data_IF_484772523777
#
_entry.id   IF_484772523777
#
_cell.length_a   1.000
_cell.length_b   1.000
_cell.length_c   1.000
_cell.angle_alpha   90.00
_cell.angle_beta   90.00
_cell.angle_gamma   90.00
#
_symmetry.space_group_name_H-M   'P 1'
#
loop_
_entity.id
_entity.type
_entity.pdbx_description
1 polymer ?
#
# COMPACT_ATOMS: atom_id res chain seq x y z
N UNK A 1 20.91 -17.33 2.94
CA UNK A 1 20.51 -16.32 3.18
C UNK A 1 18.68 -16.08 3.35
N UNK A 2 18.11 -16.18 4.76
CA UNK A 2 17.00 -16.24 5.47
C UNK A 2 16.50 -14.93 4.63
N UNK A 3 14.96 -15.00 3.58
CA UNK A 3 14.47 -13.78 3.34
C UNK A 3 13.78 -13.33 4.40
N UNK A 4 13.57 -11.97 4.08
CA UNK A 4 12.98 -10.91 5.55
C UNK A 4 11.32 -11.51 5.47
N UNK A 5 10.72 -12.10 4.88
CA UNK A 5 9.64 -13.30 5.76
C UNK A 5 10.54 -14.09 6.54
N UNK A 6 11.01 -15.04 6.86
CA UNK A 6 11.70 -15.71 7.95
C UNK A 6 12.38 -14.81 9.09
N UNK A 7 12.82 -13.72 8.69
CA UNK A 7 13.33 -12.59 9.81
C UNK A 7 11.91 -12.13 10.63
N UNK A 8 10.59 -12.06 9.78
CA UNK A 8 9.51 -11.48 10.47
C UNK A 8 8.79 -12.71 11.45
N UNK A 9 8.61 -14.04 10.44
CA UNK A 9 8.42 -15.21 11.25
C UNK A 9 9.16 -15.37 12.90
N UNK A 10 10.79 -15.23 12.46
CA UNK A 10 11.64 -15.29 13.87
C UNK A 10 11.25 -14.35 14.54
N UNK A 11 10.93 -12.87 14.94
CA UNK A 11 10.82 -11.99 15.36
C UNK A 11 9.19 -12.26 16.10
N UNK A 12 8.05 -12.54 15.58
CA UNK A 12 6.92 -13.07 16.16
C UNK A 12 7.23 -14.08 17.06
N UNK A 13 8.27 -15.28 16.30
CA UNK A 13 8.45 -16.83 17.06
C UNK A 13 9.21 -16.12 18.91
N UNK A 14 9.96 -15.44 18.12
CA UNK A 14 10.55 -14.67 19.61
C UNK A 14 10.15 -13.90 20.91
N UNK A 15 9.19 -13.08 20.03
CA UNK A 15 8.26 -12.21 21.14
C UNK A 15 7.11 -13.43 21.87
N UNK A 16 6.77 -14.60 20.96
CA UNK A 16 6.12 -15.66 21.87
C UNK A 16 6.68 -16.50 22.81
N UNK A 17 8.03 -16.61 22.87
CA UNK A 17 9.20 -17.21 23.57
C UNK A 17 9.34 -16.87 24.82
N UNK A 18 9.51 -15.54 24.54
CA UNK A 18 10.05 -14.46 25.59
C UNK A 18 8.27 -14.81 26.61
N UNK A 19 7.42 -14.97 26.52
CA UNK A 19 6.18 -15.38 27.82
C UNK A 19 5.34 -13.47 27.24
N UNK A 20 5.85 -13.18 26.37
CA UNK A 20 4.92 -12.08 26.20
C UNK A 20 3.16 -13.11 26.37
N UNK A 21 2.63 -12.59 27.52
CA UNK A 21 1.32 -13.54 27.84
C UNK A 21 0.97 -13.30 26.31
N UNK A 22 0.21 -14.36 25.65
CA UNK A 22 -0.91 -14.48 24.84
C UNK A 22 -2.25 -14.68 25.75
N UNK A 23 -2.64 -13.24 26.11
CA UNK A 23 -3.29 -13.23 27.39
C UNK A 23 -4.94 -13.89 26.71
N UNK A 24 -5.04 -14.77 27.19
CA UNK A 24 -7.05 -14.86 27.50
C UNK A 24 -7.34 -13.65 29.08
N UNK A 25 -6.56 -12.82 28.91
CA UNK A 25 -7.19 -11.52 29.94
C UNK A 25 -7.47 -10.74 28.59
N UNK A 26 -8.32 -10.09 29.44
CA UNK A 26 -8.89 -8.61 28.61
C UNK A 26 -7.97 -7.76 28.51
N UNK A 27 -7.23 -7.34 27.35
CA UNK A 27 -6.18 -6.14 27.01
C UNK A 27 -7.33 -5.00 27.68
N UNK A 28 -6.67 -4.73 29.00
CA UNK A 28 -7.21 -3.55 29.64
C UNK A 28 -6.91 -2.33 28.18
N UNK A 29 -8.09 -1.60 27.68
CA UNK A 29 -8.13 -0.52 26.88
C UNK A 29 -7.57 0.48 27.11
N UNK A 30 -6.02 0.14 26.31
CA UNK A 30 -5.27 1.80 26.59
C UNK A 30 -6.06 2.97 26.91
N UNK A 31 -6.02 4.04 27.86
CA UNK A 31 -6.64 5.03 28.21
C UNK A 31 -6.54 5.78 26.00
N UNK A 32 -7.49 5.98 25.35
CA UNK A 32 -7.52 7.18 23.95
C UNK A 32 -6.66 8.12 24.37
N UNK A 33 -5.42 7.70 23.54
CA UNK A 33 -4.71 9.10 23.75
C UNK A 33 -5.80 10.44 23.08
N UNK A 34 -5.14 11.26 24.54
CA UNK A 34 -6.22 12.84 23.96
C UNK A 34 -5.67 13.48 23.09
N UNK A 35 -5.73 12.67 21.26
CA UNK A 35 -5.22 13.30 20.57
C UNK A 35 -6.07 14.95 20.09
N UNK A 36 -5.70 15.55 20.27
CA UNK A 36 -6.13 17.30 19.77
C UNK A 36 -4.96 17.34 18.89
N UNK A 37 -5.50 18.11 17.53
CA UNK A 37 -5.16 18.55 17.02
C UNK A 37 -4.06 19.64 17.41
N UNK A 38 -2.96 19.60 17.06
CA UNK A 38 -1.57 21.12 17.43
C UNK A 38 -2.61 22.16 16.48
N UNK A 39 -2.73 22.98 17.42
CA UNK A 39 -3.04 24.24 16.60
C UNK A 39 -1.82 24.55 15.81
N UNK A 40 -2.51 25.86 14.85
CA UNK A 40 -1.65 26.67 13.81
C UNK A 40 -0.36 26.99 14.66
N UNK A 41 -0.76 27.80 16.03
CA UNK A 41 -0.11 28.67 16.59
C UNK A 41 0.78 27.95 17.38
N UNK A 42 0.42 26.37 17.40
CA UNK A 42 2.00 25.66 18.65
C UNK A 42 3.13 25.70 18.01
N UNK A 43 3.38 25.59 17.13
CA UNK A 43 4.94 25.41 16.16
C UNK A 43 4.86 25.85 14.84
N UNK A 44 5.63 26.29 14.49
CA UNK A 44 5.89 26.76 12.90
C UNK A 44 6.08 25.08 12.10
N UNK A 45 5.21 25.42 10.61
CA UNK A 45 5.35 24.14 10.03
C UNK A 45 6.35 23.59 10.05
N UNK A 46 6.66 22.35 10.07
CA UNK A 46 8.21 21.99 8.70
C UNK A 46 7.96 22.72 7.01
N UNK A 47 9.04 22.82 7.09
CA UNK A 47 8.85 23.01 5.25
C UNK A 47 8.66 21.72 4.39
N UNK A 48 7.87 21.86 3.89
CA UNK A 48 6.79 20.64 2.55
C UNK A 48 8.67 20.30 2.01
N UNK A 49 9.41 21.42 1.32
CA UNK A 49 10.56 21.29 0.87
C UNK A 49 11.32 19.78 1.44
N UNK A 50 11.96 20.64 2.67
CA UNK A 50 12.89 19.79 3.73
C UNK A 50 11.75 18.22 4.23
N UNK A 51 10.63 18.71 4.52
CA UNK A 51 10.20 17.42 4.56
C UNK A 51 10.14 16.41 3.70
N UNK A 52 10.18 16.04 2.26
CA UNK A 52 9.76 15.61 1.67
C UNK A 52 11.75 15.12 0.94
N UNK A 53 12.18 15.85 1.79
CA UNK A 53 13.64 15.82 1.18
C UNK A 53 14.43 15.03 2.08
N UNK A 54 13.75 14.62 3.79
CA UNK A 54 14.39 13.99 4.89
C UNK A 54 14.04 12.78 4.43
N UNK A 55 12.12 12.01 3.82
CA UNK A 55 11.59 11.33 3.85
C UNK A 55 11.64 11.12 2.53
N UNK A 56 12.90 11.52 1.50
CA UNK A 56 13.09 10.72 0.22
C UNK A 56 14.16 10.30 0.90
N UNK A 57 15.23 9.83 1.62
CA UNK A 57 15.75 8.91 2.06
C UNK A 57 15.09 7.61 2.38
N UNK A 58 14.31 7.64 2.50
CA UNK A 58 13.74 6.06 3.08
C UNK A 58 13.26 5.71 1.94
N UNK A 59 13.85 4.55 1.17
CA UNK A 59 14.09 4.01 -0.06
C UNK A 59 12.25 3.00 0.00
N UNK A 60 11.24 3.39 -1.05
CA UNK A 60 10.45 2.45 -0.93
C UNK A 60 10.32 1.23 -2.04
N UNK A 61 9.39 0.45 -1.90
CA UNK A 61 8.80 -0.19 -3.12
C UNK A 61 8.00 0.91 -3.76
N UNK A 62 7.53 -0.12 -4.93
CA UNK A 62 6.49 0.91 -6.11
C UNK A 62 5.31 -0.08 -6.05
N UNK A 63 3.92 0.35 -5.40
CA UNK A 63 3.09 -0.52 -6.01
C UNK A 63 1.71 0.38 -7.11
N UNK A 64 0.93 -0.34 -7.84
CA UNK A 64 -0.14 0.13 -8.48
C UNK A 64 -1.25 -0.33 -7.63
N UNK A 65 -2.52 0.51 -7.09
CA UNK A 65 -3.63 -0.36 -6.73
C UNK A 65 -4.67 -0.18 -7.79
N UNK A 66 -5.49 -0.85 -8.19
CA UNK A 66 -6.23 -0.79 -8.92
C UNK A 66 -7.30 -1.68 -8.87
N UNK A 67 -8.68 -1.27 -9.34
CA UNK A 67 -9.85 -1.83 -9.10
C UNK A 67 -11.01 -1.87 -9.91
N UNK A 68 -11.91 -2.70 -10.24
CA UNK A 68 -12.84 -3.33 -11.28
C UNK A 68 -13.37 -1.67 -11.53
N UNK A 69 -13.88 -1.82 -12.91
CA UNK A 69 -15.11 -0.90 -13.43
C UNK A 69 -16.38 -1.19 -12.82
N UNK A 70 -17.31 0.00 -12.98
CA UNK A 70 -18.27 -0.33 -12.81
C UNK A 70 -19.15 0.65 -13.94
N UNK A 71 -20.17 -0.70 -14.11
CA UNK A 71 -20.83 0.19 -15.34
C UNK A 71 -20.61 -0.11 -16.74
N UNK A 72 -20.59 1.00 -17.30
CA UNK A 72 -20.15 1.49 -18.77
C UNK A 72 -18.34 2.33 -18.12
N UNK A 73 -17.78 2.31 -17.00
CA UNK A 73 -16.78 2.71 -16.26
C UNK A 73 -15.68 1.68 -16.47
N UNK A 74 -14.57 2.21 -17.64
CA UNK A 74 -13.12 1.11 -17.13
C UNK A 74 -12.85 0.99 -15.82
N UNK A 75 -11.59 -0.28 -15.60
CA UNK A 75 -11.15 -0.10 -14.40
C UNK A 75 -10.95 1.17 -13.80
N UNK A 76 -10.12 1.08 -12.74
CA UNK A 76 -9.60 2.51 -12.19
C UNK A 76 -7.68 2.37 -11.14
N UNK A 77 -7.20 2.84 -11.15
CA UNK A 77 -5.62 2.67 -10.61
C UNK A 77 -5.22 4.23 -10.70
N UNK A 78 -3.62 4.07 -9.55
CA UNK A 78 -2.45 5.09 -9.40
C UNK A 78 -1.66 4.35 -8.85
N UNK A 79 -0.64 4.69 -9.04
CA UNK A 79 0.95 4.10 -8.37
C UNK A 79 0.50 4.82 -7.21
N UNK A 80 1.32 4.20 -6.09
CA UNK A 80 0.99 4.02 -4.66
C UNK A 80 2.24 3.41 -4.12
N UNK A 81 3.15 4.49 -3.41
CA UNK A 81 4.33 4.20 -2.64
C UNK A 81 4.13 3.90 -1.32
N UNK A 82 3.04 4.53 -0.67
CA UNK A 82 2.60 4.49 0.90
C UNK A 82 1.84 3.07 1.41
N UNK A 83 2.33 1.51 0.54
CA UNK A 83 2.15 0.44 1.11
C UNK A 83 3.01 -0.17 1.84
N UNK A 84 2.18 -0.56 2.94
CA UNK A 84 2.59 -2.09 3.67
C UNK A 84 1.69 -2.89 4.11
N UNK A 85 2.55 -3.70 4.86
CA UNK A 85 1.62 -4.83 5.58
C UNK A 85 1.30 -4.18 6.63
N UNK A 86 0.44 -4.70 7.13
CA UNK A 86 -0.70 -3.91 9.00
C UNK A 86 -0.64 -5.43 9.72
N UNK A 87 -1.28 -6.49 9.72
CA UNK A 87 -1.26 -7.37 10.27
C UNK A 87 -1.08 -8.82 9.68
N UNK A 88 -0.76 -9.64 10.63
CA UNK A 88 -0.70 -11.47 9.98
C UNK A 88 -1.83 -11.98 10.49
N UNK A 89 -2.39 -11.27 11.46
CA UNK A 89 -4.05 -12.31 12.44
C UNK A 89 -4.99 -11.34 12.45
N UNK A 90 -6.15 -10.82 11.70
CA UNK A 90 -6.43 -11.08 10.66
C UNK A 90 -5.28 -10.39 9.31
N UNK A 91 -5.42 -11.21 8.21
CA UNK A 91 -3.96 -10.72 7.51
C UNK A 91 -4.83 -9.15 6.61
N UNK A 92 -4.18 -8.01 6.93
CA UNK A 92 -4.24 -6.76 6.37
C UNK A 92 -2.89 -6.14 5.83
N UNK A 93 -3.25 -5.38 5.14
CA UNK A 93 -2.28 -4.08 4.52
C UNK A 93 -2.46 -3.09 4.56
N UNK A 94 -2.21 -1.86 4.49
CA UNK A 94 -2.32 -0.74 4.45
C UNK A 94 -1.80 0.15 3.04
N UNK A 95 -2.43 1.21 3.00
CA UNK A 95 -1.74 2.11 1.55
C UNK A 95 -2.30 3.51 2.47
N UNK A 96 -1.79 4.69 1.90
CA UNK A 96 -2.26 5.88 2.49
C UNK A 96 -2.26 6.50 0.66
N UNK A 97 -3.68 7.38 0.33
CA UNK A 97 -3.98 7.84 -0.55
C UNK A 97 -4.52 9.60 -0.47
N UNK A 98 -4.25 10.45 -1.28
CA UNK A 98 -4.76 12.02 -1.02
C UNK A 98 -5.96 11.96 -1.00
N UNK A 99 -6.52 13.37 -0.25
CA UNK A 99 -8.03 13.51 -0.43
C UNK A 99 -8.44 13.84 -1.50
N UNK A 100 -7.37 14.34 -2.32
CA UNK A 100 -7.82 15.16 -3.88
C UNK A 100 -7.82 13.92 -4.68
N UNK A 101 -7.25 13.02 -4.63
CA UNK A 101 -7.43 11.77 -5.58
C UNK A 101 -8.52 12.06 -6.57
N UNK A 102 -8.54 11.94 -7.65
CA UNK A 102 -9.77 11.62 -8.82
C UNK A 102 -10.28 9.62 -8.50
N UNK A 103 -8.99 9.32 -8.13
CA UNK A 103 -9.35 7.26 -8.32
C UNK A 103 -10.03 6.92 -7.34
N UNK A 104 -9.85 7.51 -6.12
CA UNK A 104 -10.11 6.68 -5.12
C UNK A 104 -11.44 6.67 -4.44
N UNK A 105 -12.37 7.65 -5.21
CA UNK A 105 -13.89 7.82 -5.13
C UNK A 105 -14.31 6.28 -5.76
N UNK A 106 -13.53 5.96 -6.81
CA UNK A 106 -13.90 4.84 -7.70
C UNK A 106 -13.75 3.77 -7.13
N UNK A 107 -12.62 3.34 -6.24
CA UNK A 107 -11.75 2.60 -5.47
C UNK A 107 -12.97 2.24 -4.09
N UNK A 108 -13.52 3.41 -3.31
CA UNK A 108 -14.13 3.52 -2.54
C UNK A 108 -15.66 3.09 -2.61
N UNK A 109 -16.05 3.22 -3.87
CA UNK A 109 -17.69 2.39 -4.55
C UNK A 109 -17.42 0.89 -4.75
N UNK A 110 -16.31 0.84 -5.25
CA UNK A 110 -15.62 -0.92 -5.40
C UNK A 110 -16.11 -1.54 -4.26
N UNK A 111 -15.21 -0.90 -3.64
CA UNK A 111 -14.89 -1.57 -1.99
C UNK A 111 -13.71 -2.63 -2.20
N UNK A 112 -13.39 -2.57 -2.91
CA UNK A 112 -12.20 -4.04 -3.10
C UNK A 112 -11.34 -3.25 -4.21
N UNK A 113 -9.52 -3.61 -4.00
CA UNK A 113 -8.90 -3.73 -4.85
C UNK A 113 -8.13 -4.52 -4.81
N UNK A 114 -6.95 -4.48 -5.76
CA UNK A 114 -5.35 -5.04 -5.91
C UNK A 114 -4.27 -3.99 -5.90
N UNK A 115 -3.29 -4.55 -4.77
CA UNK A 115 -2.37 -4.21 -5.51
C UNK A 115 -1.04 -5.26 -5.95
N UNK A 116 -0.92 -4.52 -7.15
CA UNK A 116 0.32 -4.98 -8.16
C UNK A 116 1.39 -4.00 -7.85
N UNK A 117 2.46 -5.35 -6.67
CA UNK A 117 3.95 -4.86 -6.50
C UNK A 117 4.87 -4.69 -8.38
N UNK A 118 4.80 -3.53 -8.39
CA UNK A 118 5.90 -3.15 -9.90
C UNK A 118 7.15 -4.09 -9.73
N UNK A 119 7.97 -5.13 -10.54
CA UNK A 119 9.19 -4.96 -10.60
C UNK A 119 10.36 -4.14 -11.92
N UNK A 120 11.49 -4.51 -11.77
CA UNK A 120 12.23 -3.57 -12.64
C UNK A 120 11.57 -3.95 -14.11
N UNK A 121 11.90 -2.74 -14.22
CA UNK A 121 11.82 -2.73 -15.95
C UNK A 121 9.70 -2.33 -16.09
N UNK A 122 9.31 -1.65 -15.14
CA UNK A 122 8.04 -1.53 -14.89
C UNK A 122 7.56 0.36 -14.53
N UNK A 123 8.64 0.65 -14.88
CA UNK A 123 8.86 2.01 -14.16
C UNK A 123 7.94 3.49 -15.12
N UNK A 124 7.51 2.89 -16.87
CA UNK A 124 6.69 3.22 -17.56
C UNK A 124 5.66 3.19 -17.42
N UNK A 125 4.89 2.41 -16.13
CA UNK A 125 3.97 1.25 -15.92
C UNK A 125 3.65 2.29 -14.89
N UNK A 126 4.68 2.61 -13.88
CA UNK A 126 4.76 3.24 -12.63
C UNK A 126 4.12 4.79 -13.31
N UNK A 127 4.75 5.66 -14.82
CA UNK A 127 4.26 6.60 -14.82
C UNK A 127 3.54 6.92 -14.93
N UNK A 128 2.61 6.12 -15.82
CA UNK A 128 1.14 6.47 -16.76
C UNK A 128 0.38 6.23 -15.42
N UNK A 129 0.52 5.64 -14.05
CA UNK A 129 -0.49 5.14 -13.11
C UNK A 129 -0.80 6.41 -12.66
N UNK A 130 0.48 7.12 -12.32
CA UNK A 130 0.73 8.31 -11.82
C UNK A 130 0.06 9.65 -11.93
N UNK A 131 -0.02 9.74 -13.81
CA UNK A 131 -0.59 10.70 -14.13
C UNK A 131 -2.02 10.68 -14.24
N UNK A 132 -2.39 12.14 -14.10
CA UNK A 132 -4.01 12.50 -14.41
C UNK A 132 -4.62 12.77 -15.62
N UNK A 133 -5.73 12.07 -15.21
CA UNK A 133 -7.05 13.01 -16.55
C UNK A 133 -6.44 11.72 -17.82
N UNK A 134 -5.50 10.58 -17.67
CA UNK A 134 -5.11 9.82 -19.32
C UNK A 134 -6.18 8.41 -18.62
N UNK A 135 -6.45 7.48 -19.84
CA UNK A 135 -6.87 5.98 -19.73
C UNK A 135 -5.56 5.51 -19.57
N UNK A 136 -5.52 5.21 -18.05
CA UNK A 136 -4.61 4.46 -17.53
C UNK A 136 -4.31 2.83 -17.99
N UNK A 137 -5.09 2.56 -18.39
CA UNK A 137 -5.14 0.81 -19.02
C UNK A 137 -5.81 0.52 -20.18
N UNK A 138 -5.12 2.21 -21.30
CA UNK A 138 -5.58 1.78 -22.80
C UNK A 138 -4.09 1.26 -23.15
N UNK A 139 -4.69 0.08 -23.30
CA UNK A 139 -3.28 -0.86 -24.09
C UNK A 139 -2.54 -1.72 -22.72
N UNK A 140 -2.80 -2.15 -22.23
CA UNK A 140 -2.51 -2.74 -20.98
C UNK A 140 -2.86 -4.27 -21.19
N UNK A 141 -2.23 -5.25 -20.72
CA UNK A 141 -2.91 -6.35 -20.67
C UNK A 141 -2.85 -6.55 -18.97
N UNK A 142 -4.23 -7.09 -18.61
CA UNK A 142 -3.95 -7.45 -16.94
C UNK A 142 -5.18 -8.34 -17.05
N UNK A 143 -5.03 -9.72 -15.82
CA UNK A 143 -5.96 -10.46 -15.69
C UNK A 143 -7.06 -10.02 -15.04
N UNK A 144 -7.88 -10.91 -14.69
CA UNK A 144 -8.60 -10.16 -13.07
C UNK A 144 -8.80 -11.24 -11.98
N UNK A 145 -8.29 -10.41 -10.78
CA UNK A 145 -7.57 -11.13 -9.92
C UNK A 145 -8.81 -12.00 -8.83
N UNK A 146 -8.53 -13.06 -8.13
CA UNK A 146 -9.45 -14.25 -8.44
C UNK A 146 -10.85 -13.88 -7.03
N UNK A 147 -10.54 -13.20 -5.92
CA UNK A 147 -11.28 -12.34 -5.35
C UNK A 147 -12.55 -11.80 -5.63
N UNK A 148 -11.34 -10.36 -6.36
CA UNK A 148 -12.44 -9.21 -6.34
C UNK A 148 -12.60 -9.41 -7.67
N UNK A 149 -11.97 -9.54 -9.07
CA UNK A 149 -11.88 -9.05 -9.99
C UNK A 149 -11.37 -7.82 -10.44
N UNK A 150 -10.62 -7.21 -9.54
CA UNK A 150 -9.41 -5.99 -9.28
C UNK A 150 -8.57 -6.06 -10.71
N UNK A 151 -8.21 -5.36 -11.39
CA UNK A 151 -7.07 -5.65 -12.73
C UNK A 151 -5.28 -6.45 -11.79
N UNK A 152 -5.10 -7.24 -12.59
CA UNK A 152 -3.87 -8.44 -12.02
C UNK A 152 -2.85 -7.77 -12.93
N UNK A 153 -2.41 -7.05 -12.96
CA UNK A 153 -1.45 -6.46 -14.52
C UNK A 153 -0.38 -7.39 -14.42
N UNK A 154 -0.03 -7.25 -15.84
CA UNK A 154 0.99 -8.59 -16.14
C UNK A 154 2.20 -8.23 -15.97
N UNK A 155 3.44 -9.43 -15.42
CA UNK A 155 4.51 -9.60 -15.33
C UNK A 155 4.76 -8.58 -13.93
N UNK A 156 4.16 -8.50 -12.86
CA UNK A 156 4.53 -8.13 -11.59
C UNK A 156 4.89 -9.30 -10.65
N UNK A 157 6.13 -9.08 -10.17
CA UNK A 157 6.32 -9.82 -9.44
C UNK A 157 5.73 -10.50 -8.15
N UNK A 158 4.90 -9.71 -7.27
CA UNK A 158 3.56 -10.43 -6.54
C UNK A 158 2.51 -8.83 -6.38
N UNK A 159 1.12 -9.47 -6.14
CA UNK A 159 0.11 -9.15 -6.18
C UNK A 159 -0.67 -9.82 -4.88
N UNK A 160 -1.67 -8.52 -4.02
CA UNK A 160 -2.21 -9.14 -3.41
C UNK A 160 -4.00 -8.39 -3.66
N UNK A 161 -4.57 -9.33 -3.35
CA UNK A 161 -6.06 -8.68 -3.52
C UNK A 161 -6.73 -8.68 -1.98
N UNK A 162 -7.32 -7.53 -2.44
CA UNK A 162 -8.60 -7.02 -0.90
C UNK A 162 -9.49 -6.38 -0.90
N UNK A 163 -10.19 -6.82 0.01
CA UNK A 163 -11.31 -5.79 0.55
C UNK A 163 -11.04 -4.60 1.27
N UNK A 164 -12.19 -3.57 0.97
CA UNK A 164 -11.45 -2.28 2.11
C UNK A 164 -12.33 -3.00 3.28
N UNK A 165 -11.22 -3.12 4.06
CA UNK A 165 -11.47 -3.25 5.70
C UNK A 165 -11.99 -1.79 6.80
N UNK A 166 -11.29 -0.98 6.57
CA UNK A 166 -11.64 0.49 6.76
C UNK A 166 -10.77 1.53 6.46
N UNK A 167 -11.38 2.58 6.72
CA UNK A 167 -10.67 4.22 6.26
C UNK A 167 -10.35 4.63 7.00
N UNK A 168 -9.19 5.14 7.70
CA UNK A 168 -9.07 6.61 8.25
C UNK A 168 -8.50 8.00 7.74
N UNK A 169 -8.52 8.93 8.57
CA UNK A 169 -8.29 10.61 8.30
C UNK A 169 -6.54 10.26 9.08
N UNK A 170 -6.09 10.87 8.09
CA UNK A 170 -4.69 10.88 8.36
C UNK A 170 -3.96 12.45 7.54
N UNK A 171 -4.67 13.60 8.30
CA UNK A 171 -4.15 14.55 7.45
C UNK A 171 -5.00 15.25 6.22
N UNK A 172 -3.95 15.31 5.29
CA UNK A 172 -4.54 15.77 3.74
C UNK A 172 -4.80 13.88 2.91
N UNK A 173 -4.48 13.07 3.90
CA UNK A 173 -4.30 11.89 2.89
C UNK A 173 -5.41 10.87 3.99
N UNK A 174 -6.29 9.52 3.28
CA UNK A 174 -6.74 8.91 3.88
C UNK A 174 -6.47 7.57 4.03
N UNK A 175 -5.98 6.76 5.59
CA UNK A 175 -4.97 5.70 5.31
C UNK A 175 -6.37 4.76 5.35
N UNK A 176 -6.11 4.00 4.02
CA UNK A 176 -6.74 2.75 3.64
C UNK A 176 -6.41 1.27 4.16
N UNK A 177 -7.50 0.45 5.13
CA UNK A 177 -6.87 -0.73 5.79
C UNK A 177 -7.79 -1.63 4.43
N UNK A 178 -6.95 -2.57 4.16
CA UNK A 178 -7.60 -4.04 2.91
C UNK A 178 -7.54 -4.99 3.99
N UNK A 179 -8.64 -6.10 3.67
CA UNK A 179 -8.25 -7.00 4.05
C UNK A 179 -7.92 -8.10 3.14
N UNK A 180 -6.89 -9.14 3.28
CA UNK A 180 -6.29 -9.70 2.22
C UNK A 180 -7.23 -11.16 1.93
N UNK A 181 -7.94 -11.02 0.77
CA UNK A 181 -8.35 -12.35 0.23
C UNK A 181 -7.19 -13.68 -0.56
N UNK A 182 -6.63 -12.90 -1.17
CA UNK A 182 -5.48 -13.82 -2.26
C UNK A 182 -4.75 -12.86 -2.37
N UNK A 183 -3.40 -13.98 -2.72
CA UNK A 183 -2.07 -13.20 -3.35
C UNK A 183 -1.24 -14.39 -3.42
N UNK A 184 -0.22 -13.89 -4.62
CA UNK A 184 0.74 -14.56 -5.13
C UNK A 184 1.72 -13.83 -4.91
N UNK A 185 2.79 -14.41 -5.04
CA UNK A 185 4.48 -13.90 -5.88
C UNK A 185 4.97 -14.66 -7.18
N UNK A 186 4.53 -14.79 -8.02
CA UNK A 186 4.73 -15.73 -9.20
C UNK A 186 6.50 -15.75 -9.31
N UNK A 187 6.97 -14.79 -8.99
CA UNK A 187 8.54 -14.66 -9.09
C UNK A 187 9.07 -14.37 -10.51
N UNK A 188 10.67 -14.01 -10.50
CA UNK A 188 10.83 -13.42 -11.59
C UNK A 188 11.39 -12.02 -11.65
N UNK A 189 10.92 -11.22 -11.18
CA UNK A 189 11.34 -10.15 -11.24
C UNK A 189 12.21 -9.28 -9.77
N UNK A 190 13.05 -8.86 -9.85
CA UNK A 190 13.53 -7.37 -8.69
C UNK A 190 12.47 -6.66 -8.31
N UNK A 191 11.94 -6.26 -7.28
CA UNK A 191 10.89 -5.09 -6.95
C UNK A 191 11.43 -3.76 -7.43
N UNK A 192 10.61 -3.03 -8.05
CA UNK A 192 11.07 -1.48 -9.05
C UNK A 192 11.13 -0.60 -7.09
N UNK A 193 12.64 -0.37 -6.61
CA UNK A 193 12.41 0.56 -6.10
C UNK A 193 12.05 2.31 -6.28
N UNK A 194 11.86 3.29 -5.32
CA UNK A 194 12.07 4.53 -5.25
C UNK A 194 12.88 5.30 -4.15
N UNK A 195 13.66 5.84 -4.84
CA UNK A 195 14.56 6.75 -3.76
C UNK A 195 15.18 7.89 -3.95
N UNK A 196 14.96 9.26 -3.00
CA UNK A 196 15.09 10.20 -3.88
C UNK A 196 15.07 11.22 -5.41
N UNK A 197 13.24 10.48 -5.48
CA UNK A 197 12.81 10.99 -6.73
C UNK A 197 13.05 10.25 -8.18
N UNK A 198 14.18 8.91 -7.65
CA UNK A 198 14.44 8.38 -8.37
C UNK A 198 14.34 6.80 -8.25
N UNK A 199 14.11 6.51 -9.95
CA UNK A 199 13.77 4.53 -9.22
C UNK A 199 15.31 4.06 -9.46
N UNK A 200 15.45 2.71 -8.99
CA UNK A 200 16.47 1.95 -8.39
C UNK A 200 16.04 0.50 -8.19
N UNK A 201 16.75 -0.36 -7.90
CA UNK A 201 16.67 -1.65 -8.14
C UNK A 201 17.90 -1.84 -6.46
N UNK A 202 17.53 -2.97 -5.79
CA UNK A 202 18.05 -3.58 -5.05
C UNK A 202 19.46 -3.82 -6.01
N UNK A 203 20.88 -3.68 -5.01
CA UNK A 203 22.02 -4.44 -5.33
C UNK A 203 21.41 -5.63 -5.27
N UNK A 204 22.51 -6.38 -5.90
CA UNK A 204 22.21 -8.09 -6.35
C UNK A 204 23.50 -8.38 -5.03
#
# INVERSE_FOLDING_TARGET
VMGHAGMAATAVRYLRSVGAATAAAPVEALPRPDLRAVGEDERPPVDPGEFRDVLGHFASGVTVITCPGEGEEGPAGFACQSFASLSLDPPLVVFMVGRSSTTWPRIARAGVFCVNVLGVGQEGLCRAFAASGTDKFAGLTYDAAPATRSPLLAGVPAWIDCVIHAVHTGGDHLIVVGRVRALAAPGGRAPLLFHRGRFGRPAD
#
